data_IF_377629804426
#
_entry.id   IF_377629804426
#
_cell.length_a   1.000
_cell.length_b   1.000
_cell.length_c   1.000
_cell.angle_alpha   90.00
_cell.angle_beta   90.00
_cell.angle_gamma   90.00
#
_symmetry.space_group_name_H-M   'P 1'
#
loop_
_entity.id
_entity.type
_entity.pdbx_description
1 polymer ?
#
# COMPACT_ATOMS: atom_id res chain seq x y z
N UNK A 1 -2.33 8.78 -27.70
CA UNK A 1 -1.61 7.78 -27.54
C UNK A 1 -1.05 8.08 -25.60
N UNK A 2 -1.45 7.23 -25.06
CA UNK A 2 -1.01 7.77 -23.55
C UNK A 2 0.80 7.29 -23.43
N UNK A 3 1.51 7.91 -22.90
CA UNK A 3 2.94 7.64 -22.50
C UNK A 3 3.25 6.48 -22.15
N UNK A 4 3.62 5.69 -22.09
CA UNK A 4 4.29 4.46 -21.38
C UNK A 4 4.38 4.70 -19.96
N UNK A 5 4.59 5.38 -19.78
CA UNK A 5 4.70 6.02 -18.18
C UNK A 5 3.21 5.80 -17.27
N UNK A 6 2.69 6.86 -18.40
CA UNK A 6 1.19 6.89 -17.78
C UNK A 6 0.34 5.66 -17.63
N UNK A 7 0.79 4.66 -18.48
CA UNK A 7 0.71 3.31 -18.16
C UNK A 7 0.64 2.60 -17.05
N UNK A 8 2.23 2.69 -16.70
CA UNK A 8 2.59 1.95 -15.66
C UNK A 8 1.86 2.52 -13.82
N UNK A 9 2.00 4.25 -14.00
CA UNK A 9 1.78 4.40 -12.93
C UNK A 9 -0.24 4.18 -12.93
N UNK A 10 -0.46 4.07 -13.63
CA UNK A 10 -2.19 3.57 -13.69
C UNK A 10 -2.02 2.22 -13.32
N UNK A 11 -1.16 1.47 -13.67
CA UNK A 11 -1.34 -0.23 -12.93
C UNK A 11 -0.98 -0.68 -11.71
N UNK A 12 0.13 0.56 -11.29
CA UNK A 12 0.47 0.65 -10.02
C UNK A 12 -0.93 0.95 -9.11
N UNK A 13 -0.96 2.33 -9.66
CA UNK A 13 -2.47 2.73 -8.90
C UNK A 13 -3.65 2.01 -8.85
N UNK A 14 -3.83 1.63 -9.87
CA UNK A 14 -4.98 0.22 -9.54
C UNK A 14 -4.57 -1.30 -8.72
N UNK A 15 -3.68 -1.41 -8.89
CA UNK A 15 -2.90 -2.31 -7.74
C UNK A 15 -3.20 -2.06 -6.46
N UNK A 16 -2.43 -0.45 -6.06
CA UNK A 16 -2.77 -0.46 -5.05
C UNK A 16 -3.64 0.09 -4.19
N UNK A 17 -4.91 0.60 -4.85
CA UNK A 17 -6.23 0.91 -4.63
C UNK A 17 -6.96 -0.69 -4.87
N UNK A 18 -7.02 -1.13 -5.24
CA UNK A 18 -7.18 -2.75 -5.10
C UNK A 18 -7.37 -3.31 -4.01
N UNK A 19 -9.00 -3.50 -2.98
CA UNK A 19 -8.96 -3.74 -1.93
C UNK A 19 -8.63 -5.52 -1.50
N UNK A 20 -8.21 -6.25 -2.61
CA UNK A 20 -7.53 -7.67 -2.27
C UNK A 20 -5.93 -8.06 -1.38
N UNK A 21 -5.49 -7.19 -0.95
CA UNK A 21 -4.07 -7.25 0.13
C UNK A 21 -5.16 -6.80 1.51
N UNK A 22 -5.73 -5.63 1.40
CA UNK A 22 -6.54 -5.48 2.50
C UNK A 22 -7.30 -6.57 3.32
N UNK A 23 -8.04 -7.13 2.51
CA UNK A 23 -9.00 -8.14 2.36
C UNK A 23 -7.69 -9.56 2.77
N UNK A 24 -7.03 -9.88 2.52
CA UNK A 24 -5.70 -10.90 2.46
C UNK A 24 -5.30 -10.84 4.35
N UNK A 25 -4.92 -9.49 4.47
CA UNK A 25 -4.36 -8.94 5.43
C UNK A 25 -5.26 -8.99 6.40
N UNK A 26 -6.35 -8.75 5.95
CA UNK A 26 -7.78 -8.97 7.66
C UNK A 26 -8.02 -10.34 7.85
N UNK A 27 -7.74 -11.19 7.06
CA UNK A 27 -8.34 -12.58 6.89
C UNK A 27 -7.04 -13.00 7.71
N UNK A 28 -5.94 -13.08 7.18
CA UNK A 28 -4.48 -13.24 7.87
C UNK A 28 -4.76 -12.78 9.73
N UNK A 29 -4.84 -11.70 10.13
CA UNK A 29 -5.07 -10.88 11.16
C UNK A 29 -6.30 -11.73 12.00
N UNK A 30 -7.63 -12.11 11.56
CA UNK A 30 -8.48 -12.73 12.51
C UNK A 30 -7.99 -13.84 12.52
N UNK A 31 -7.19 -14.95 11.46
CA UNK A 31 -6.82 -16.06 11.62
C UNK A 31 -5.78 -16.24 12.63
N UNK A 32 -4.74 -15.75 12.52
CA UNK A 32 -3.97 -15.26 13.67
C UNK A 32 -4.22 -15.32 15.13
N UNK A 33 -5.06 -13.91 15.36
CA UNK A 33 -5.68 -14.01 16.30
C UNK A 33 -6.73 -15.22 17.27
N UNK A 34 -7.58 -15.39 16.18
CA UNK A 34 -8.27 -16.64 17.14
C UNK A 34 -7.58 -18.11 17.47
N UNK A 35 -5.96 -18.22 16.87
CA UNK A 35 -5.13 -18.91 17.53
C UNK A 35 -3.92 -18.64 18.05
N UNK A 36 -3.93 -17.22 18.46
CA UNK A 36 -3.14 -16.89 19.52
C UNK A 36 -2.65 -17.78 20.81
N UNK A 37 -3.32 -17.86 21.16
CA UNK A 37 -3.73 -18.61 23.00
C UNK A 37 -3.02 -19.97 22.81
N UNK A 38 -3.77 -20.93 21.67
CA UNK A 38 -3.35 -22.19 21.41
C UNK A 38 -1.58 -22.24 20.61
N UNK A 39 -1.08 -21.08 20.39
CA UNK A 39 0.00 -21.42 19.03
C UNK A 39 1.34 -20.28 19.33
N UNK A 40 0.85 -19.70 20.81
CA UNK A 40 1.94 -18.30 20.82
C UNK A 40 3.31 -19.13 20.78
N UNK A 41 3.63 -20.01 21.26
CA UNK A 41 4.98 -20.57 21.78
C UNK A 41 5.65 -21.01 19.93
N UNK A 42 4.76 -21.66 19.39
CA UNK A 42 4.88 -22.07 18.18
C UNK A 42 5.92 -21.98 17.41
N UNK A 43 7.01 -22.51 16.29
CA UNK A 43 7.59 -21.58 15.38
C UNK A 43 6.90 -20.74 14.18
N UNK A 44 6.39 -21.55 13.73
CA UNK A 44 5.04 -21.03 12.50
C UNK A 44 4.67 -19.80 12.84
N UNK A 45 4.08 -19.93 14.25
CA UNK A 45 3.13 -18.75 14.55
C UNK A 45 3.94 -17.39 14.89
N UNK A 46 5.47 -17.60 15.07
CA UNK A 46 6.59 -16.57 15.65
C UNK A 46 6.61 -15.80 13.90
N UNK A 47 6.54 -16.80 12.70
CA UNK A 47 6.57 -16.82 11.92
C UNK A 47 6.11 -15.64 10.93
N UNK A 48 4.38 -16.33 10.92
CA UNK A 48 3.13 -16.23 10.76
C UNK A 48 3.34 -14.26 11.17
N UNK A 49 3.50 -14.11 12.70
CA UNK A 49 3.30 -12.81 12.73
C UNK A 49 4.36 -11.89 12.27
N UNK A 50 5.94 -12.37 12.38
CA UNK A 50 6.95 -11.58 11.56
C UNK A 50 6.49 -11.55 10.25
N UNK A 51 6.01 -12.45 9.61
CA UNK A 51 5.50 -12.10 8.04
C UNK A 51 4.30 -10.74 7.80
N UNK A 52 3.36 -11.04 8.26
CA UNK A 52 2.32 -9.95 8.70
C UNK A 52 2.54 -8.47 9.48
N UNK A 53 3.60 -8.59 10.40
CA UNK A 53 4.66 -7.30 10.48
C UNK A 53 5.17 -6.56 9.47
N UNK A 54 6.10 -7.17 8.42
CA UNK A 54 6.11 -6.29 7.75
C UNK A 54 5.69 -6.23 6.24
N UNK A 55 4.81 -7.39 6.05
CA UNK A 55 3.80 -6.68 4.81
C UNK A 55 3.07 -5.32 5.39
N UNK A 56 2.73 -5.42 6.01
CA UNK A 56 1.94 -4.06 6.75
C UNK A 56 2.92 -2.78 6.73
N UNK A 57 3.68 -3.19 7.42
CA UNK A 57 4.64 -2.33 7.51
C UNK A 57 5.38 -1.46 5.92
N UNK A 58 5.76 -2.49 5.62
CA UNK A 58 5.94 -2.05 4.15
C UNK A 58 4.90 -2.22 2.98
N UNK A 59 3.77 -1.86 3.36
CA UNK A 59 2.70 -1.67 2.61
C UNK A 59 2.09 -0.01 2.94
N UNK A 60 2.36 0.16 4.37
CA UNK A 60 2.79 2.02 4.89
C UNK A 60 4.19 2.71 4.61
N UNK A 61 4.54 2.00 3.27
CA UNK A 61 5.67 2.82 2.88
C UNK A 61 5.42 4.26 2.33
N UNK A 62 5.72 5.42 2.88
CA UNK A 62 5.46 6.81 2.24
C UNK A 62 5.23 6.62 0.54
N UNK A 63 6.38 5.96 -0.37
CA UNK A 63 6.28 5.67 -1.56
C UNK A 63 5.22 5.12 -2.20
N UNK A 64 4.06 4.22 -1.33
CA UNK A 64 3.39 3.71 -1.73
C UNK A 64 2.13 4.60 -1.32
N UNK A 65 2.28 5.14 -0.37
CA UNK A 65 0.65 6.32 0.28
C UNK A 65 0.91 7.34 -1.31
N UNK A 66 1.95 7.74 -1.87
CA UNK A 66 1.95 9.08 -2.94
C UNK A 66 1.96 8.26 -4.35
N UNK A 67 2.09 6.85 -4.65
CA UNK A 67 1.75 6.45 -5.85
C UNK A 67 0.01 5.89 -5.43
N UNK A 68 -0.51 5.79 -4.46
CA UNK A 68 -1.73 5.43 -4.43
C UNK A 68 -2.59 6.44 -4.64
N UNK A 69 -1.92 7.94 -4.11
CA UNK A 69 -2.86 9.01 -3.90
C UNK A 69 -2.55 9.88 -4.90
N UNK A 70 -2.09 9.25 -6.16
CA UNK A 70 -1.48 10.22 -7.45
C UNK A 70 -1.59 11.51 -7.15
N UNK A 71 -0.31 11.90 -5.86
CA UNK A 71 -0.36 13.14 -6.19
C UNK A 71 0.89 13.74 -6.72
N UNK A 72 0.65 14.09 -8.02
CA UNK A 72 1.50 14.86 -8.49
C UNK A 72 2.12 15.73 -8.21
N UNK A 73 1.82 16.58 -7.00
CA UNK A 73 2.53 17.38 -6.71
C UNK A 73 3.42 17.22 -5.10
N UNK A 74 3.81 15.88 -5.16
CA UNK A 74 4.83 15.70 -4.19
C UNK A 74 5.73 14.91 -4.42
N UNK A 75 6.35 14.43 -5.94
CA UNK A 75 7.55 14.38 -6.17
C UNK A 75 8.58 15.49 -6.07
N UNK A 76 8.95 15.64 -5.43
CA UNK A 76 10.39 16.59 -5.14
C UNK A 76 11.30 16.27 -6.40
N UNK A 77 11.62 15.48 -6.61
CA UNK A 77 12.17 14.80 -8.04
C UNK A 77 12.23 13.74 -8.23
N UNK A 78 12.15 13.32 -9.71
CA UNK A 78 12.41 11.75 -10.57
C UNK A 78 13.46 10.84 -9.86
N UNK A 79 14.50 11.37 -9.30
CA UNK A 79 15.33 11.15 -8.81
C UNK A 79 15.06 10.36 -7.56
N UNK A 80 14.63 10.92 -6.81
CA UNK A 80 14.57 10.29 -5.42
C UNK A 80 13.12 9.19 -5.43
N UNK A 81 12.25 9.57 -6.77
CA UNK A 81 11.20 8.46 -6.84
C UNK A 81 11.84 7.22 -6.61
N UNK A 82 13.12 7.17 -7.95
CA UNK A 82 13.99 6.26 -8.32
C UNK A 82 14.56 5.33 -7.14
N UNK A 83 15.19 6.41 -6.08
CA UNK A 83 15.85 5.41 -5.05
C UNK A 83 15.05 4.96 -4.20
N UNK A 84 13.95 6.03 -3.78
CA UNK A 84 12.95 5.05 -2.92
C UNK A 84 11.85 3.84 -3.61
N UNK A 85 11.91 3.71 -4.67
CA UNK A 85 11.49 2.73 -5.10
C UNK A 85 12.41 1.56 -5.80
N UNK A 86 13.70 2.32 -5.51
CA UNK A 86 14.69 0.59 -5.68
C UNK A 86 14.82 0.27 -4.06
N UNK A 87 14.90 0.91 -2.99
CA UNK A 87 15.29 0.27 -1.90
C UNK A 87 13.59 -0.15 -1.39
N UNK A 88 12.28 -0.15 -1.83
CA UNK A 88 11.51 -0.53 -1.48
C UNK A 88 11.49 -2.12 -1.91
N UNK A 89 11.58 -2.25 -3.55
CA UNK A 89 11.72 -3.72 -3.97
C UNK A 89 12.84 -4.44 -3.12
N UNK A 90 14.26 -3.96 -3.07
CA UNK A 90 14.89 -4.29 -2.45
C UNK A 90 14.97 -5.22 -1.23
N UNK A 91 13.54 -4.17 -0.59
CA UNK A 91 13.35 -5.28 0.58
C UNK A 91 12.34 -6.22 0.78
N UNK A 92 11.74 -6.16 -0.67
CA UNK A 92 10.77 -7.41 -0.63
C UNK A 92 11.68 -8.34 -1.21
N UNK A 93 12.54 -8.20 -2.06
CA UNK A 93 13.44 -9.23 -2.52
C UNK A 93 14.53 -9.56 -1.91
N UNK A 94 14.92 -9.06 -0.65
CA UNK A 94 16.00 -9.59 0.45
C UNK A 94 15.37 -9.90 1.64
N UNK A 95 14.54 -9.55 2.02
CA UNK A 95 13.77 -9.73 3.33
C UNK A 95 12.62 -10.24 3.33
N UNK A 96 11.19 -10.06 2.73
CA UNK A 96 9.98 -10.09 2.78
C UNK A 96 9.71 -11.76 1.90
N UNK A 97 10.28 -11.84 0.96
CA UNK A 97 9.88 -13.07 0.17
C UNK A 97 10.78 -14.25 0.42
N UNK A 98 12.29 -14.27 0.66
CA UNK A 98 12.55 -15.50 1.70
C UNK A 98 11.93 -15.57 2.93
N UNK A 99 11.65 -14.77 3.82
CA UNK A 99 10.41 -14.38 5.08
C UNK A 99 9.02 -15.53 4.67
N UNK A 100 8.65 -15.14 3.75
CA UNK A 100 7.16 -15.86 3.47
C UNK A 100 7.62 -17.18 2.86
N UNK A 101 8.33 -17.57 1.96
CA UNK A 101 9.06 -18.38 1.52
C UNK A 101 9.01 -19.55 3.28
N UNK A 102 10.65 -19.07 3.84
CA UNK A 102 10.38 -19.72 5.36
C UNK A 102 8.57 -20.14 5.28
N UNK A 103 8.05 -19.30 6.04
CA UNK A 103 7.12 -19.32 6.89
C UNK A 103 5.94 -20.19 6.13
N UNK A 104 6.10 -20.40 4.60
CA UNK A 104 5.12 -21.55 3.59
C UNK A 104 5.76 -22.91 4.07
N UNK A 105 7.21 -22.44 3.72
CA UNK A 105 7.68 -24.32 4.18
C UNK A 105 7.50 -24.86 5.74
N UNK A 106 7.34 -23.88 7.19
CA UNK A 106 7.19 -24.80 7.82
C UNK A 106 6.25 -24.45 8.27
N UNK A 107 4.66 -24.18 7.58
CA UNK A 107 3.54 -24.09 7.65
C UNK A 107 3.05 -25.81 6.74
N UNK A 108 4.21 -25.78 6.01
CA UNK A 108 3.85 -27.17 5.17
C UNK A 108 3.68 -28.27 5.96
N UNK A 109 5.11 -28.14 6.50
CA UNK A 109 5.63 -29.55 7.68
C UNK A 109 4.56 -29.52 8.50
N UNK A 110 3.62 -28.28 9.19
CA UNK A 110 3.18 -28.46 10.09
C UNK A 110 1.71 -29.08 9.42
N UNK A 111 1.34 -28.47 7.95
CA UNK A 111 0.17 -29.36 7.39
C UNK A 111 0.27 -31.00 7.10
N UNK A 112 1.62 -31.12 6.66
CA UNK A 112 1.71 -32.47 6.31
C UNK A 112 1.92 -33.39 7.96
N UNK A 113 1.88 -33.00 9.04
CA UNK A 113 1.88 -33.73 10.13
C UNK A 113 0.16 -33.83 10.82
N UNK A 114 -0.67 -33.71 9.93
CA UNK A 114 -2.48 -34.04 9.84
C UNK A 114 -3.15 -33.41 11.21
N UNK A 115 -2.38 -32.87 12.19
CA UNK A 115 -3.20 -32.06 13.66
C UNK A 115 -3.49 -31.28 12.83
N UNK A 116 -3.29 -29.63 11.80
CA UNK A 116 -3.49 -29.10 11.94
C UNK A 116 -3.99 -28.48 10.25
N UNK A 117 -4.16 -29.19 9.41
CA UNK A 117 -4.64 -29.54 8.28
C UNK A 117 -5.50 -28.53 7.36
N UNK A 118 -6.52 -28.17 7.91
CA UNK A 118 -7.54 -27.30 7.10
C UNK A 118 -7.20 -25.64 7.48
N UNK A 119 -6.34 -24.87 8.59
CA UNK A 119 -6.12 -23.92 9.43
C UNK A 119 -5.03 -23.71 8.40
N UNK A 120 -3.32 -24.56 8.29
CA UNK A 120 -2.55 -24.72 7.92
C UNK A 120 -2.48 -24.53 6.35
N UNK A 121 -3.65 -24.98 5.39
CA UNK A 121 -3.82 -25.14 3.97
C UNK A 121 -4.32 -23.37 3.66
N UNK A 122 -5.52 -23.00 4.78
CA UNK A 122 -6.02 -21.62 4.80
C UNK A 122 -4.75 -20.37 4.55
N UNK A 123 -3.76 -21.09 5.61
CA UNK A 123 -2.91 -20.01 5.65
C UNK A 123 -1.91 -19.83 4.54
N UNK A 124 -1.53 -21.04 3.74
CA UNK A 124 -0.86 -21.10 2.77
C UNK A 124 -1.33 -20.40 1.70
N UNK A 125 -2.75 -20.48 1.44
CA UNK A 125 -3.57 -20.00 0.11
C UNK A 125 -3.27 -18.49 0.62
N UNK A 126 -3.60 -17.69 1.84
CA UNK A 126 -3.11 -16.82 2.25
C UNK A 126 -2.39 -15.97 1.70
N UNK A 127 -0.88 -16.48 2.47
CA UNK A 127 0.75 -16.48 1.95
C UNK A 127 0.90 -16.49 0.44
N UNK A 128 0.19 -17.55 -0.45
CA UNK A 128 0.76 -17.84 -1.92
C UNK A 128 -0.36 -15.85 -2.21
N UNK A 129 -1.31 -15.50 -2.04
CA UNK A 129 -2.52 -14.69 -2.33
C UNK A 129 -1.39 -13.33 -2.49
N UNK A 130 -1.04 -13.30 -1.13
CA UNK A 130 -0.48 -12.22 -0.76
C UNK A 130 1.02 -12.18 -1.69
N UNK A 131 2.12 -13.10 -2.08
CA UNK A 131 2.90 -13.40 -2.44
C UNK A 131 2.42 -12.96 -3.99
N UNK A 132 1.45 -13.22 -4.52
CA UNK A 132 1.07 -13.22 -5.95
C UNK A 132 1.43 -11.60 -6.01
N UNK A 133 0.26 -10.94 -5.34
CA UNK A 133 0.47 -9.25 -5.24
C UNK A 133 1.31 -8.44 -4.98
N UNK A 134 2.27 -8.99 -3.87
CA UNK A 134 3.71 -8.29 -4.14
C UNK A 134 4.62 -8.30 -4.80
N UNK A 135 4.75 -9.30 -5.64
CA UNK A 135 5.13 -10.02 -6.64
C UNK A 135 5.11 -9.22 -7.85
N UNK A 136 3.79 -8.94 -8.08
CA UNK A 136 3.46 -8.00 -9.05
C UNK A 136 3.67 -6.43 -8.58
N UNK A 137 3.53 -5.90 -7.53
CA UNK A 137 3.89 -4.62 -7.33
C UNK A 137 5.87 -4.46 -7.29
N UNK A 138 6.00 -5.41 -7.05
CA UNK A 138 7.32 -5.31 -7.40
C UNK A 138 7.96 -5.45 -8.88
N UNK A 139 7.33 -6.18 -9.68
CA UNK A 139 7.58 -6.12 -10.68
C UNK A 139 7.27 -4.60 -11.47
N UNK A 140 6.17 -3.90 -10.79
CA UNK A 140 5.61 -2.64 -11.48
C UNK A 140 6.92 -1.38 -10.90
N UNK A 141 7.18 -1.63 -9.39
CA UNK A 141 8.20 -1.11 -9.39
C UNK A 141 9.49 -0.78 -9.85
N UNK A 142 10.03 -1.85 -10.40
CA UNK A 142 11.12 -2.33 -11.25
C UNK A 142 10.72 -0.86 -12.22
N UNK A 143 10.08 -1.47 -12.80
CA UNK A 143 9.34 -0.77 -14.47
C UNK A 143 9.36 0.77 -14.41
N UNK A 144 8.38 1.15 -12.56
CA UNK A 144 8.87 2.48 -12.27
C UNK A 144 10.05 3.02 -12.66
N UNK A 145 11.08 2.57 -11.66
CA UNK A 145 12.56 3.20 -11.33
C UNK A 145 13.54 3.07 -12.58
N UNK A 146 13.06 1.89 -13.62
CA UNK A 146 13.40 2.04 -15.13
C UNK A 146 13.05 3.37 -15.93
N UNK A 147 11.80 3.60 -15.59
CA UNK A 147 11.16 4.83 -16.24
C UNK A 147 11.77 6.16 -15.85
N UNK A 148 12.25 6.23 -14.25
CA UNK A 148 12.17 7.23 -13.46
C UNK A 148 13.94 7.62 -13.92
N UNK A 149 14.95 6.51 -14.34
CA UNK A 149 16.38 6.90 -14.62
C UNK A 149 16.41 7.22 -16.39
N UNK A 150 15.54 6.60 -17.15
CA UNK A 150 15.67 6.62 -18.65
C UNK A 150 14.42 7.14 -19.52
N UNK A 151 13.57 7.98 -18.72
CA UNK A 151 12.31 8.30 -19.33
C UNK A 151 12.49 9.85 -19.32
N UNK A 152 13.73 10.58 -19.75
CA UNK A 152 13.92 11.89 -19.52
C UNK A 152 13.19 12.89 -20.10
N UNK A 153 12.58 12.19 -21.45
CA UNK A 153 11.89 13.29 -22.44
C UNK A 153 10.26 13.57 -22.39
N UNK A 154 10.18 12.89 -21.17
CA UNK A 154 8.31 13.27 -21.08
C UNK A 154 7.73 13.60 -19.78
N UNK A 155 8.50 13.86 -18.58
CA UNK A 155 7.97 14.50 -17.44
C UNK A 155 8.42 15.85 -17.29
N UNK A 156 9.79 16.35 -17.88
CA UNK A 156 10.37 17.87 -18.26
C UNK A 156 9.48 18.59 -19.00
N UNK A 157 8.40 18.48 -19.90
CA UNK A 157 7.54 19.03 -20.89
C UNK A 157 6.28 19.89 -20.19
N UNK A 158 5.74 18.90 -19.23
CA UNK A 158 4.72 19.38 -18.87
C UNK A 158 4.44 20.82 -17.85
N UNK A 159 5.68 21.04 -17.34
CA UNK A 159 5.54 22.31 -16.37
C UNK A 159 5.63 23.34 -17.09
N UNK A 160 6.69 23.39 -18.56
CA UNK A 160 6.95 24.59 -19.47
C UNK A 160 5.20 24.33 -19.87
N UNK A 161 4.47 24.29 -20.28
CA UNK A 161 3.43 24.59 -21.05
C UNK A 161 1.99 25.14 -20.36
N UNK A 162 2.01 24.85 -18.59
CA UNK A 162 0.89 25.13 -17.72
C UNK A 162 1.27 26.59 -17.44
N UNK A 163 2.37 27.03 -17.47
CA UNK A 163 2.62 28.57 -17.09
C UNK A 163 2.68 29.45 -17.74
N UNK A 164 2.87 28.48 -19.17
CA UNK A 164 3.00 29.87 -20.38
C UNK A 164 1.22 30.15 -20.75
N UNK A 165 0.27 29.31 -20.60
CA UNK A 165 -1.34 29.77 -20.64
C UNK A 165 -1.68 30.32 -19.58
N UNK A 166 -1.40 30.71 -18.25
CA UNK A 166 -1.77 31.78 -17.10
C UNK A 166 -1.64 33.03 -17.79
N UNK A 167 -0.55 33.26 -18.52
CA UNK A 167 -0.01 35.09 -18.75
C UNK A 167 -0.91 35.76 -19.68
N UNK A 168 -1.68 34.72 -20.60
CA UNK A 168 -2.66 35.13 -21.41
C UNK A 168 -3.84 35.45 -21.20
N UNK A 169 -4.89 35.40 -20.19
CA UNK A 169 -6.01 35.72 -20.01
C UNK A 169 -6.43 36.27 -18.46
N UNK A 170 -5.04 37.52 -18.74
CA UNK A 170 -5.55 38.67 -16.95
C UNK A 170 -5.93 39.95 -17.84
N UNK A 171 -6.43 40.51 -19.57
CA UNK A 171 -7.06 41.29 -19.92
C UNK A 171 -8.40 41.45 -19.97
N UNK A 172 -9.30 40.44 -20.16
CA UNK A 172 -10.76 40.83 -20.50
C UNK A 172 -11.80 40.21 -19.35
N UNK A 173 -11.88 40.60 -18.17
CA UNK A 173 -12.88 40.57 -17.37
C UNK A 173 -12.77 41.74 -16.36
N UNK A 174 -13.73 42.75 -17.22
CA UNK A 174 -14.59 43.70 -15.67
C UNK A 174 -16.10 43.89 -16.27
N UNK A 175 -16.81 43.81 -15.15
CA UNK A 175 -18.43 44.07 -15.51
C UNK A 175 -19.22 42.86 -15.28
N UNK A 176 -19.84 42.02 -14.35
CA UNK A 176 -20.71 43.21 -13.97
C UNK A 176 -21.73 42.14 -12.56
N UNK A 177 -22.33 42.93 -11.79
CA UNK A 177 -22.72 42.70 -10.35
C UNK A 177 -23.98 42.17 -10.69
N UNK A 178 -24.34 41.50 -9.15
CA UNK A 178 -25.63 41.39 -8.13
C UNK A 178 -26.70 40.40 -9.10
N UNK A 179 -27.55 39.26 -8.35
CA UNK A 179 -28.59 39.12 -7.10
C UNK A 179 -28.96 38.41 -7.08
N UNK A 180 -29.04 38.06 -5.64
CA UNK A 180 -30.15 37.15 -4.74
C UNK A 180 -31.20 36.22 -5.70
N UNK A 181 -31.78 35.15 -4.69
CA UNK A 181 -31.87 34.82 -3.45
C UNK A 181 -32.65 33.35 -3.22
N UNK A 182 -32.37 32.71 -1.99
CA UNK A 182 -33.18 31.05 -1.23
C UNK A 182 -34.06 30.58 -1.54
N UNK A 183 -33.89 29.09 -1.22
CA UNK A 183 -34.99 28.20 -1.21
C UNK A 183 -34.83 27.01 -0.57
N UNK A 184 -35.33 26.66 0.70
CA UNK A 184 -35.21 25.39 1.65
C UNK A 184 -36.11 24.12 0.75
N UNK A 185 -36.30 22.89 0.44
CA UNK A 185 -35.84 22.39 2.00
C UNK A 185 -35.81 20.61 1.89
N UNK A 186 -35.02 19.58 2.30
CA UNK A 186 -35.16 18.51 2.80
C UNK A 186 -35.88 17.14 2.24
N UNK A 187 -34.71 15.68 2.22
CA UNK A 187 -35.39 14.75 3.19
C UNK A 187 -34.41 13.93 2.09
N UNK A 188 -33.12 13.31 2.78
CA UNK A 188 -33.03 11.92 3.78
C UNK A 188 -33.61 10.66 2.99
N UNK A 189 -32.49 10.05 2.27
CA UNK A 189 -32.05 8.67 2.51
C UNK A 189 -30.89 8.35 2.84
N UNK A 190 -30.54 7.33 3.75
CA UNK A 190 -29.33 6.81 4.43
C UNK A 190 -28.61 5.61 3.34
N UNK A 191 -26.91 5.91 3.19
CA UNK A 191 -26.58 4.60 3.13
C UNK A 191 -25.17 4.57 3.62
N UNK A 192 -25.36 4.45 5.04
CA UNK A 192 -23.86 4.45 5.51
C UNK A 192 -23.31 2.84 4.92
N UNK A 193 -22.02 3.60 4.31
CA UNK A 193 -20.75 2.40 4.33
C UNK A 193 -19.58 3.18 3.86
N UNK A 194 -19.08 4.27 3.95
CA UNK A 194 -18.43 5.24 3.82
C UNK A 194 -17.13 5.07 4.37
N UNK A 195 -17.29 4.32 5.83
CA UNK A 195 -16.51 4.58 7.19
C UNK A 195 -15.67 3.31 7.65
N UNK A 196 -14.09 2.98 6.67
CA UNK A 196 -13.67 2.45 7.08
C UNK A 196 -12.32 3.19 6.85
N UNK A 197 -11.29 3.23 7.50
CA UNK A 197 -10.20 3.21 7.22
C UNK A 197 -9.27 4.52 7.25
N UNK A 198 -9.19 5.61 7.14
CA UNK A 198 -8.23 6.57 7.43
C UNK A 198 -7.47 6.68 8.83
N UNK A 199 -6.41 5.73 8.44
CA UNK A 199 -5.30 5.53 9.86
C UNK A 199 -4.21 6.63 9.70
N UNK A 200 -5.04 8.03 10.76
CA UNK A 200 -4.09 8.98 11.15
C UNK A 200 -2.86 8.39 12.01
N UNK A 201 -1.49 9.10 11.51
CA UNK A 201 -0.48 8.45 12.04
C UNK A 201 -0.43 9.30 13.69
N UNK A 202 0.30 8.72 14.69
CA UNK A 202 0.87 9.55 15.51
C UNK A 202 1.77 8.65 16.48
N UNK A 203 3.04 8.76 16.71
CA UNK A 203 4.10 8.42 17.34
C UNK A 203 5.29 7.84 17.17
N UNK A 204 6.64 7.96 17.87
CA UNK A 204 7.64 7.70 17.12
C UNK A 204 8.90 7.31 16.81
N UNK A 205 10.01 7.29 16.56
CA UNK A 205 10.96 6.44 16.05
C UNK A 205 12.10 6.15 17.17
N UNK A 206 11.88 4.62 17.59
CA UNK A 206 13.26 4.60 18.23
C UNK A 206 13.55 3.31 17.88
N UNK A 207 14.98 3.26 17.42
CA UNK A 207 15.63 1.91 17.47
C UNK A 207 15.73 0.72 18.08
N UNK A 208 16.03 -0.60 17.23
CA UNK A 208 16.25 -1.76 17.65
C UNK A 208 16.24 -2.54 19.76
N UNK A 209 15.19 -2.82 19.39
CA UNK A 209 14.76 -4.24 20.07
C UNK A 209 13.93 -5.15 19.71
N UNK A 210 14.66 -6.03 20.06
CA UNK A 210 13.64 -7.81 19.88
C UNK A 210 12.60 -7.15 20.13
N UNK A 211 11.47 -7.28 18.74
CA UNK A 211 9.91 -6.57 19.25
C UNK A 211 9.54 -8.10 19.85
N UNK A 212 8.84 -7.63 20.80
CA UNK A 212 7.98 -8.70 21.74
C UNK A 212 6.40 -8.76 20.89
N UNK A 213 5.84 -10.04 21.11
CA UNK A 213 4.70 -10.46 20.12
C UNK A 213 3.33 -9.18 20.84
N UNK A 214 3.42 -9.51 21.55
CA UNK A 214 2.29 -7.58 22.44
C UNK A 214 2.88 -6.88 21.74
N UNK A 215 3.94 -5.90 21.13
CA UNK A 215 3.33 -5.35 20.32
C UNK A 215 2.49 -5.20 18.68
N UNK A 216 2.12 -6.39 18.70
CA UNK A 216 1.32 -6.81 17.56
C UNK A 216 0.04 -6.38 18.19
N UNK A 217 -0.47 -6.59 19.19
CA UNK A 217 -1.73 -6.12 19.96
C UNK A 217 -1.64 -4.54 20.41
N UNK A 218 -0.53 -4.18 20.56
CA UNK A 218 -0.54 -2.40 20.59
C UNK A 218 -1.16 -1.88 19.56
N UNK A 219 -1.08 -2.49 18.68
CA UNK A 219 -1.82 -1.52 17.03
C UNK A 219 -3.37 -2.25 17.10
N UNK A 220 -4.02 -3.15 17.92
CA UNK A 220 -4.93 -3.38 18.21
C UNK A 220 -6.16 -2.99 18.92
N UNK A 221 -5.44 -2.24 20.12
CA UNK A 221 -6.39 -1.54 20.85
C UNK A 221 -6.64 0.10 20.10
N UNK A 222 -6.13 0.36 19.10
CA UNK A 222 -6.55 1.60 19.08
C UNK A 222 -7.39 1.64 17.38
#
# INVERSE_FOLDING_TARGET
>A
MTSSADRILGDLHKLLCHPQLALELTLFRKLMYRNKNQHRKTLYYKQLSKCYRLVVRSWKHPLIEKLANRSEESWTSCTQAAEESQRLWTIYETKLFPLVLRTANTLFSTFSQTHFMAWSLTMLCILARIWVILHRLVELLKLFHHQCLYGSDSFVNKDKSKQRNRGRRLEHATHKAKSTRKGKQETFIDNSLEKMAVFTSNEPTKDSQDYDIDDIFAVLEK
#
